data_IF_053066988119
#
_entry.id   IF_053066988119
#
_cell.length_a   1.000
_cell.length_b   1.000
_cell.length_c   1.000
_cell.angle_alpha   90.00
_cell.angle_beta   90.00
_cell.angle_gamma   90.00
#
_symmetry.space_group_name_H-M   'P 1'
#
loop_
_entity.id
_entity.type
_entity.pdbx_description
1 polymer ?
#
# COMPACT_ATOMS: atom_id res chain seq x y z
N UNK A 1 10.02 -3.92 -67.49
CA UNK A 1 9.34 -3.41 -66.53
C UNK A 1 9.73 -4.25 -65.47
N UNK A 2 10.52 -5.29 -65.91
CA UNK A 2 11.04 -6.19 -64.07
C UNK A 2 12.27 -5.19 -63.51
N UNK A 3 12.81 -4.49 -64.03
CA UNK A 3 13.42 -3.94 -63.32
C UNK A 3 13.18 -2.60 -62.83
N UNK A 4 11.83 -2.21 -63.00
CA UNK A 4 11.30 -0.93 -61.94
C UNK A 4 10.55 -2.30 -60.41
N UNK A 5 9.97 -2.96 -60.82
CA UNK A 5 9.19 -3.91 -59.35
C UNK A 5 10.49 -4.36 -58.59
N UNK A 6 11.66 -5.09 -59.16
CA UNK A 6 12.73 -4.97 -58.54
C UNK A 6 13.16 -3.61 -57.41
N UNK A 7 13.66 -2.91 -58.01
CA UNK A 7 13.52 -1.53 -57.34
C UNK A 7 12.50 -1.40 -56.12
N UNK A 8 11.06 -1.56 -56.62
CA UNK A 8 10.30 -1.25 -55.46
C UNK A 8 10.15 -2.06 -54.10
N UNK A 9 10.60 -3.63 -54.83
CA UNK A 9 10.86 -4.92 -53.84
C UNK A 9 11.58 -4.66 -52.92
N UNK A 10 12.97 -4.38 -53.56
CA UNK A 10 14.41 -3.81 -52.60
C UNK A 10 14.09 -3.23 -51.42
N UNK A 11 13.82 -1.81 -51.96
CA UNK A 11 13.58 -0.09 -51.14
C UNK A 11 12.22 -0.99 -50.22
N UNK A 12 11.08 -2.08 -50.57
CA UNK A 12 10.24 -2.55 -49.51
C UNK A 12 10.68 -2.95 -48.51
N UNK A 13 11.77 -4.50 -48.71
CA UNK A 13 12.45 -4.60 -47.57
C UNK A 13 13.22 -4.11 -47.09
N UNK A 14 14.14 -3.21 -47.43
CA UNK A 14 14.99 -1.95 -46.77
C UNK A 14 13.99 -1.52 -45.67
N UNK A 15 12.94 -1.17 -46.11
CA UNK A 15 11.87 -0.59 -45.02
C UNK A 15 11.38 -1.01 -44.10
N UNK A 16 10.97 -2.86 -43.89
CA UNK A 16 10.85 -3.55 -43.51
C UNK A 16 11.86 -4.33 -42.20
N UNK A 17 12.90 -4.15 -43.05
CA UNK A 17 14.08 -4.48 -41.88
C UNK A 17 14.29 -2.97 -41.17
N UNK A 18 14.20 -1.82 -41.67
CA UNK A 18 14.70 -1.08 -40.69
C UNK A 18 13.19 -0.61 -39.79
N UNK A 19 12.58 -1.01 -39.92
CA UNK A 19 11.22 -0.78 -38.78
C UNK A 19 11.34 -2.03 -38.00
N UNK A 20 11.69 -3.00 -38.51
CA UNK A 20 11.61 -4.41 -37.40
C UNK A 20 13.28 -3.98 -36.38
N UNK A 21 13.75 -3.24 -37.02
CA UNK A 21 15.51 -3.30 -36.37
C UNK A 21 14.76 -2.23 -34.84
N UNK A 22 13.92 -1.10 -35.16
CA UNK A 22 13.03 0.43 -34.25
C UNK A 22 12.58 -0.90 -33.57
N UNK A 23 11.46 -1.32 -33.89
CA UNK A 23 10.72 -2.20 -33.21
C UNK A 23 11.10 -3.11 -32.18
N UNK A 24 12.55 -4.05 -32.42
CA UNK A 24 12.96 -4.16 -31.61
C UNK A 24 14.21 -3.56 -30.44
N UNK A 25 14.17 -2.24 -31.06
CA UNK A 25 15.09 -0.97 -29.72
C UNK A 25 14.21 -0.86 -28.87
N UNK A 26 12.80 -0.70 -29.25
CA UNK A 26 11.79 -0.16 -28.32
C UNK A 26 11.44 -1.36 -27.60
N UNK A 27 11.73 -2.64 -27.56
CA UNK A 27 11.18 -3.62 -27.18
C UNK A 27 12.15 -4.14 -26.13
N UNK A 28 13.72 -3.41 -26.50
CA UNK A 28 14.52 -3.74 -25.65
C UNK A 28 14.82 -2.56 -24.49
N UNK A 29 14.43 -1.35 -25.19
CA UNK A 29 14.08 -0.37 -23.87
C UNK A 29 13.16 -0.56 -23.46
N UNK A 30 12.12 -1.42 -23.18
CA UNK A 30 11.20 -1.33 -22.73
C UNK A 30 11.46 -3.10 -20.99
N UNK A 31 11.94 -3.83 -22.01
CA UNK A 31 13.09 -4.48 -20.97
C UNK A 31 13.86 -4.40 -20.20
N UNK A 32 14.56 -3.78 -20.97
CA UNK A 32 15.90 -2.98 -19.41
C UNK A 32 14.87 -1.99 -18.73
N UNK A 33 14.09 -1.21 -18.89
CA UNK A 33 13.49 -0.52 -18.27
C UNK A 33 12.63 -1.90 -16.84
N UNK A 34 12.30 -2.47 -17.87
CA UNK A 34 11.20 -3.54 -16.53
C UNK A 34 12.21 -4.26 -15.59
N UNK A 35 13.62 -4.83 -16.16
CA UNK A 35 14.96 -5.32 -15.62
C UNK A 35 15.26 -4.44 -14.07
N UNK A 36 14.97 -3.04 -15.01
CA UNK A 36 15.69 -1.88 -13.91
C UNK A 36 14.62 -1.46 -12.77
N UNK A 37 13.05 -1.58 -13.02
CA UNK A 37 12.32 -1.43 -12.30
C UNK A 37 12.23 -2.61 -11.21
N UNK A 38 12.22 -3.98 -11.61
CA UNK A 38 12.49 -5.39 -10.62
C UNK A 38 13.48 -5.57 -9.96
N UNK A 39 14.60 -4.58 -10.29
CA UNK A 39 15.14 -4.62 -9.19
C UNK A 39 15.20 -3.24 -8.03
N UNK A 40 14.65 -2.60 -8.41
CA UNK A 40 14.39 -0.77 -7.64
C UNK A 40 13.17 -1.76 -7.27
N UNK A 41 12.20 -2.33 -6.85
CA UNK A 41 11.28 -3.16 -6.47
C UNK A 41 12.12 -4.13 -5.55
N UNK A 42 13.21 -4.99 -5.55
CA UNK A 42 13.86 -6.21 -5.24
C UNK A 42 14.36 -5.24 -3.91
N UNK A 43 15.16 -3.80 -4.25
CA UNK A 43 15.82 -3.31 -3.30
C UNK A 43 14.73 -2.46 -2.45
N UNK A 44 13.79 -2.34 -3.12
CA UNK A 44 12.93 -1.31 -2.19
C UNK A 44 12.00 -2.24 -1.27
N UNK A 45 11.91 -3.64 -1.07
CA UNK A 45 11.65 -4.20 -0.27
C UNK A 45 12.07 -4.00 1.13
N UNK A 46 12.90 -3.51 1.03
CA UNK A 46 13.44 -2.69 2.49
C UNK A 46 12.68 -1.61 3.27
N UNK A 47 11.50 -1.96 3.28
CA UNK A 47 10.56 -2.43 4.82
C UNK A 47 10.45 -3.49 5.26
N UNK A 48 10.67 -3.80 6.32
CA UNK A 48 11.29 -5.00 6.77
C UNK A 48 10.01 -5.70 7.21
N UNK A 49 9.11 -6.17 6.45
CA UNK A 49 8.01 -7.21 6.74
C UNK A 49 9.63 -8.91 7.63
N UNK A 50 9.48 -7.83 8.84
CA UNK A 50 10.42 -9.38 9.21
C UNK A 50 9.88 -10.55 9.34
N UNK A 51 10.82 -11.39 8.56
CA UNK A 51 10.34 -12.75 7.47
C UNK A 51 10.47 -14.09 8.49
N UNK A 52 10.06 -13.59 10.09
CA UNK A 52 10.86 -14.55 10.69
C UNK A 52 9.46 -14.63 11.77
N UNK A 53 8.05 -15.77 11.67
CA UNK A 53 7.47 -16.41 11.81
C UNK A 53 7.05 -17.79 12.13
N UNK A 54 8.50 -18.62 12.58
CA UNK A 54 8.25 -19.46 13.60
C UNK A 54 8.69 -19.98 14.75
N UNK A 55 7.42 -19.72 15.42
CA UNK A 55 7.81 -20.31 16.76
C UNK A 55 7.65 -19.05 18.04
N UNK A 56 7.30 -17.83 18.02
CA UNK A 56 6.52 -17.04 19.37
C UNK A 56 6.56 -18.09 20.38
N UNK A 57 7.32 -18.85 21.38
CA UNK A 57 7.06 -19.53 22.26
C UNK A 57 6.23 -18.60 23.30
N UNK A 58 4.81 -18.93 23.28
CA UNK A 58 3.73 -18.25 24.48
C UNK A 58 4.34 -18.11 25.65
N UNK A 59 5.08 -16.97 26.26
CA UNK A 59 5.08 -17.29 27.73
C UNK A 59 3.74 -16.38 28.64
N UNK A 60 2.86 -16.80 29.09
CA UNK A 60 2.02 -16.25 29.70
C UNK A 60 2.62 -15.56 31.16
N UNK A 61 2.73 -14.15 31.33
CA UNK A 61 2.83 -13.31 32.44
C UNK A 61 1.62 -13.11 33.05
N UNK A 62 1.44 -14.22 33.77
CA UNK A 62 0.53 -13.95 35.22
C UNK A 62 1.25 -12.91 35.90
N UNK A 63 0.22 -11.65 35.92
CA UNK A 63 0.76 -10.83 36.90
C UNK A 63 0.12 -11.01 38.52
N UNK A 64 0.59 -11.73 39.22
CA UNK A 64 0.38 -11.60 41.09
C UNK A 64 -0.37 -11.00 41.50
N UNK A 65 -1.39 -10.24 41.54
CA UNK A 65 -1.31 -9.12 42.31
C UNK A 65 -1.48 -9.71 43.45
N UNK A 66 -0.93 -9.82 44.89
CA UNK A 66 -0.93 -9.78 45.87
C UNK A 66 -1.33 -8.60 47.02
N UNK A 67 -2.86 -8.75 46.98
CA UNK A 67 -3.44 -7.92 48.04
C UNK A 67 -4.79 -8.56 48.00
N UNK A 68 -4.26 -8.89 49.90
CA UNK A 68 -5.74 -8.81 50.87
C UNK A 68 -6.10 -7.52 50.84
N UNK A 69 -7.54 -7.56 50.36
CA UNK A 69 -8.82 -6.90 50.85
C UNK A 69 -10.02 -7.21 50.36
N UNK A 70 -11.09 -7.79 52.01
CA UNK A 70 -12.26 -8.53 51.96
C UNK A 70 -12.84 -6.83 51.12
N UNK A 71 -13.73 -7.13 49.95
CA UNK A 71 -14.67 -6.16 49.99
C UNK A 71 -15.77 -6.84 48.77
N UNK A 72 -17.13 -7.42 49.42
CA UNK A 72 -17.78 -8.08 48.43
C UNK A 72 -18.50 -6.88 47.53
N UNK A 73 -18.11 -6.78 46.21
CA UNK A 73 -19.33 -5.49 45.65
C UNK A 73 -19.14 -6.07 44.05
N UNK A 74 -20.43 -6.36 43.58
CA UNK A 74 -20.74 -6.50 42.01
C UNK A 74 -19.82 -5.54 40.88
N UNK A 75 -18.43 -6.38 40.78
CA UNK A 75 -18.40 -6.09 39.52
C UNK A 75 -18.51 -6.82 38.67
N UNK A 76 -18.59 -6.24 37.28
CA UNK A 76 -18.99 -6.90 36.37
C UNK A 76 -16.91 -6.95 36.06
N UNK A 77 -16.97 -8.04 35.51
CA UNK A 77 -15.38 -8.84 35.51
C UNK A 77 -15.43 -7.79 34.18
N UNK A 78 -14.08 -6.44 34.04
CA UNK A 78 -13.65 -6.25 33.13
C UNK A 78 -12.74 -7.10 32.24
N UNK A 79 -12.66 -7.58 31.50
CA UNK A 79 -12.11 -8.61 30.87
C UNK A 79 -10.92 -7.68 31.11
N UNK A 80 -9.88 -7.90 31.36
CA UNK A 80 -8.28 -7.61 31.22
C UNK A 80 -7.90 -8.01 29.93
N UNK A 81 -7.69 -6.54 29.32
CA UNK A 81 -7.70 -6.26 27.49
C UNK A 81 -6.10 -6.79 27.69
N UNK A 82 -5.70 -8.45 27.71
CA UNK A 82 -4.45 -8.83 27.64
C UNK A 82 -3.25 -8.12 26.08
N UNK A 83 -2.37 -7.73 26.98
CA UNK A 83 -1.01 -7.66 25.55
C UNK A 83 -0.29 -8.31 25.16
N UNK A 84 0.07 -8.62 24.43
CA UNK A 84 0.87 -9.91 23.81
C UNK A 84 2.51 -9.07 23.47
N UNK A 85 3.46 -9.52 24.32
CA UNK A 85 4.56 -8.90 24.24
C UNK A 85 5.52 -9.70 22.86
N UNK A 86 5.79 -9.20 22.04
CA UNK A 86 6.42 -10.10 21.25
C UNK A 86 8.02 -10.41 21.68
N UNK A 87 9.19 -11.28 21.06
CA UNK A 87 10.51 -11.29 21.45
C UNK A 87 11.26 -10.25 21.27
N UNK A 88 10.70 -9.70 19.74
CA UNK A 88 11.49 -8.52 19.05
C UNK A 88 10.90 -7.17 20.31
N UNK A 89 9.99 -7.47 20.86
CA UNK A 89 9.60 -6.23 21.34
C UNK A 89 8.42 -5.67 21.22
N UNK A 90 7.76 -5.83 19.98
CA UNK A 90 6.46 -5.25 19.54
C UNK A 90 5.54 -6.11 20.55
N UNK A 91 4.42 -5.17 20.23
CA UNK A 91 3.39 -5.19 21.28
C UNK A 91 1.91 -5.32 20.25
N UNK A 92 1.26 -5.92 20.75
CA UNK A 92 -0.07 -6.35 19.89
C UNK A 92 -1.42 -6.16 21.63
N UNK A 93 -2.44 -5.26 21.24
CA UNK A 93 -3.55 -5.76 21.83
C UNK A 93 -4.67 -5.68 21.03
N UNK A 94 -5.49 -6.86 21.50
CA UNK A 94 -6.18 -7.19 20.04
C UNK A 94 -6.89 -8.57 20.47
N UNK A 95 -7.87 -8.99 19.11
CA UNK A 95 -8.61 -10.19 18.93
C UNK A 95 -8.10 -11.77 18.13
N UNK A 96 -7.63 -12.25 18.56
CA UNK A 96 -6.96 -13.68 17.56
C UNK A 96 -8.07 -14.67 17.69
N UNK A 97 -8.06 -15.20 16.12
CA UNK A 97 -8.83 -16.50 15.47
C UNK A 97 -8.37 -17.43 15.51
N UNK A 98 -7.97 -18.77 15.82
CA UNK A 98 -7.02 -19.65 15.48
C UNK A 98 -5.57 -19.62 15.61
N UNK A 99 -5.18 -18.50 16.82
CA UNK A 99 -3.90 -17.99 17.25
C UNK A 99 -3.38 -16.57 15.77
N UNK A 100 -4.23 -16.51 15.30
CA UNK A 100 -3.99 -15.09 13.85
C UNK A 100 -4.75 -14.12 14.76
N UNK A 101 -4.15 -12.49 14.43
CA UNK A 101 -4.43 -11.93 14.91
C UNK A 101 -5.57 -11.28 13.95
N UNK A 102 -7.18 -10.95 14.41
CA UNK A 102 -8.02 -11.00 13.47
C UNK A 102 -8.96 -9.88 14.33
N UNK A 103 -10.02 -9.12 13.46
CA UNK A 103 -11.01 -8.06 13.85
C UNK A 103 -9.96 -7.22 14.38
N UNK A 104 -10.48 -6.49 15.43
CA UNK A 104 -9.90 -5.27 15.98
C UNK A 104 -8.44 -5.11 16.66
N UNK A 105 -7.35 -4.43 16.15
CA UNK A 105 -6.49 -4.51 16.94
C UNK A 105 -5.29 -3.60 16.89
N UNK A 106 -4.57 -3.01 18.18
CA UNK A 106 -3.34 -2.26 18.11
C UNK A 106 -2.06 -3.06 18.33
N UNK A 107 -1.44 -2.67 17.00
CA UNK A 107 0.31 -2.83 17.24
C UNK A 107 1.21 -1.76 17.63
N UNK A 108 1.77 -1.89 18.39
CA UNK A 108 2.75 -0.70 18.59
C UNK A 108 4.02 -1.46 17.84
N UNK A 109 4.81 -0.99 16.60
CA UNK A 109 5.90 -1.83 16.57
C UNK A 109 7.52 -1.05 17.55
N UNK A 110 8.52 -1.76 17.87
CA UNK A 110 9.76 -1.63 18.54
C UNK A 110 10.26 -0.36 17.96
N UNK A 111 10.18 -0.44 16.73
CA UNK A 111 10.72 0.72 15.71
C UNK A 111 9.84 2.31 15.77
N UNK A 112 9.11 2.56 17.07
CA UNK A 112 8.05 3.46 16.88
C UNK A 112 7.14 3.69 15.89
N UNK A 113 6.86 3.05 14.89
CA UNK A 113 5.61 2.76 14.58
C UNK A 113 4.36 2.63 15.44
N UNK A 114 3.35 2.58 14.69
CA UNK A 114 1.85 2.10 15.33
C UNK A 114 1.08 1.83 14.21
N UNK A 115 0.34 0.39 14.82
CA UNK A 115 -1.07 0.51 13.03
C UNK A 115 -2.21 0.08 14.48
N UNK A 116 -3.69 0.98 14.26
CA UNK A 116 -4.40 0.86 14.77
C UNK A 116 -6.09 0.63 14.18
N UNK A 117 -6.41 -0.61 13.64
CA UNK A 117 -7.41 -0.69 12.59
C UNK A 117 -7.97 -2.57 12.94
N UNK A 118 -8.51 -3.08 12.09
CA UNK A 118 -8.80 -4.44 11.71
C UNK A 118 -7.75 -5.04 11.25
N UNK A 119 -7.87 -6.57 11.53
CA UNK A 119 -6.84 -7.66 10.94
C UNK A 119 -7.29 -8.66 10.42
N UNK A 120 -7.00 -9.31 9.65
CA UNK A 120 -7.18 -10.63 9.08
C UNK A 120 -6.30 -11.35 8.99
N UNK A 121 -6.36 -12.74 9.29
CA UNK A 121 -4.92 -13.38 9.40
C UNK A 121 -4.05 -13.02 9.67
N UNK A 122 -3.45 -12.65 10.40
CA UNK A 122 -2.11 -11.58 10.72
C UNK A 122 -1.76 -9.99 9.76
N UNK A 123 -2.59 -9.82 8.86
CA UNK A 123 -2.16 -8.99 8.20
C UNK A 123 -3.73 -7.87 8.40
N UNK A 124 -3.05 -6.65 8.13
CA UNK A 124 -3.88 -5.40 8.07
C UNK A 124 -4.65 -5.30 7.43
N UNK A 125 -6.01 -5.12 7.41
CA UNK A 125 -7.11 -5.31 6.98
C UNK A 125 -7.83 -4.31 6.89
N UNK A 126 -9.25 -3.99 6.44
CA UNK A 126 -10.40 -2.89 6.03
C UNK A 126 -9.58 -1.62 6.46
N UNK A 127 -10.56 -0.89 7.76
CA UNK A 127 -9.69 0.40 7.55
C UNK A 127 -9.21 0.20 8.73
N UNK A 128 -8.18 1.50 8.75
CA UNK A 128 -6.90 1.41 9.97
C UNK A 128 -6.54 3.01 9.59
N UNK A 129 -5.72 3.09 11.04
CA UNK A 129 -4.45 3.92 11.42
C UNK A 129 -3.21 3.77 11.47
N UNK A 130 -2.54 4.04 10.24
CA UNK A 130 -0.89 3.67 11.06
C UNK A 130 -0.21 5.25 10.77
N UNK A 131 0.29 5.08 11.41
CA UNK A 131 1.51 6.30 12.32
C UNK A 131 3.04 5.99 11.68
N UNK A 132 3.47 6.02 11.23
CA UNK A 132 5.26 5.96 10.65
C UNK A 132 6.14 6.78 12.13
N UNK A 133 6.96 5.98 11.35
CA UNK A 133 8.14 6.78 12.51
C UNK A 133 8.89 7.86 12.13
N UNK A 134 8.51 8.77 11.01
CA UNK A 134 8.49 9.88 10.25
C UNK A 134 7.42 11.07 11.14
N UNK A 135 6.30 10.57 11.74
CA UNK A 135 5.47 11.28 11.84
C UNK A 135 4.68 11.39 11.06
N UNK A 136 4.35 10.79 9.82
CA UNK A 136 3.52 10.81 8.99
C UNK A 136 2.07 10.01 9.39
N UNK A 137 0.55 9.99 8.87
CA UNK A 137 0.10 9.12 9.24
C UNK A 137 -0.97 8.92 8.52
N UNK A 138 -0.82 8.00 7.97
CA UNK A 138 -2.28 6.79 7.21
C UNK A 138 -3.26 6.76 8.14
N UNK A 139 -4.93 7.45 7.34
CA UNK A 139 -5.94 6.50 7.73
C UNK A 139 -6.71 6.24 6.46
N UNK A 140 -7.21 4.97 6.70
CA UNK A 140 -7.62 4.49 5.13
C UNK A 140 -7.94 3.04 5.20
N UNK A 141 -8.50 2.35 3.60
CA UNK A 141 -8.17 0.98 3.75
C UNK A 141 -7.27 0.35 3.79
N UNK A 142 -7.23 -0.72 4.20
CA UNK A 142 -6.01 -1.33 4.07
C UNK A 142 -6.27 -3.14 3.13
N UNK A 143 -5.13 -3.81 2.34
CA UNK A 143 -5.85 -4.86 2.08
C UNK A 143 -4.32 -5.85 1.99
N UNK A 144 -4.24 -6.87 2.43
CA UNK A 144 -2.87 -7.75 2.53
C UNK A 144 -1.99 -7.03 3.26
N UNK A 145 -2.14 -6.04 4.23
CA UNK A 145 -1.18 -5.47 4.53
C UNK A 145 -0.99 -4.29 4.27
N UNK A 146 -1.47 -3.83 2.67
CA UNK A 146 -1.04 -2.26 2.49
C UNK A 146 -1.92 -1.90 2.42
N UNK A 147 -1.52 -0.42 1.81
CA UNK A 147 -2.99 0.69 1.74
C UNK A 147 -3.48 0.89 0.20
N UNK A 148 -4.59 0.55 0.58
CA UNK A 148 -5.21 -0.08 -0.98
C UNK A 148 -6.71 -0.07 -0.86
N UNK A 149 -7.40 1.46 -1.77
CA UNK A 149 -8.67 1.50 -1.44
C UNK A 149 -8.51 3.17 -1.48
N UNK A 150 -9.61 4.14 -0.71
CA UNK A 150 -9.66 5.63 -0.32
C UNK A 150 -8.45 5.46 0.97
N UNK A 151 -8.03 6.58 1.29
CA UNK A 151 -6.92 6.75 2.35
C UNK A 151 -7.07 8.31 2.60
N UNK A 152 -6.70 8.62 3.36
CA UNK A 152 -5.78 9.93 3.57
C UNK A 152 -4.45 10.02 4.27
N UNK A 153 -3.91 10.46 3.58
CA UNK A 153 -1.75 10.66 3.85
C UNK A 153 -1.70 11.85 4.58
N UNK A 154 -1.65 12.14 5.88
CA UNK A 154 -0.98 13.41 6.42
C UNK A 154 0.50 13.06 6.48
N UNK A 155 1.60 13.87 5.52
CA UNK A 155 3.15 13.98 5.87
C UNK A 155 3.22 14.51 7.07
N UNK A 156 4.72 14.94 7.43
CA UNK A 156 4.96 15.26 8.80
C UNK A 156 5.45 16.91 8.20
N UNK A 157 5.52 17.55 7.20
CA UNK A 157 5.51 19.33 6.86
C UNK A 157 3.51 19.33 6.61
N UNK A 158 2.92 19.08 7.50
CA UNK A 158 1.58 18.77 7.33
C UNK A 158 0.91 19.06 6.16
N UNK A 159 1.42 18.34 4.61
CA UNK A 159 0.68 18.24 3.31
C UNK A 159 -0.69 16.95 4.11
N UNK A 160 -1.47 17.29 3.17
CA UNK A 160 -2.52 16.45 2.93
C UNK A 160 -2.45 15.51 1.97
N UNK A 161 -2.72 14.28 1.14
CA UNK A 161 -2.93 13.64 0.32
C UNK A 161 -4.16 13.04 0.88
N UNK A 162 -5.51 13.28 -0.07
CA UNK A 162 -7.02 12.36 0.17
C UNK A 162 -6.85 11.96 -1.27
N UNK A 163 -7.16 10.76 -1.14
CA UNK A 163 -7.37 9.93 -2.61
C UNK A 163 -7.34 8.38 -2.74
N UNK A 164 -7.44 7.63 -3.52
CA UNK A 164 -6.67 6.22 -3.28
C UNK A 164 -5.88 5.93 -3.57
N UNK A 165 -5.44 4.75 -3.28
CA UNK A 165 -4.51 4.03 -2.99
C UNK A 165 -4.02 2.86 -3.37
N UNK A 166 -3.29 2.16 -4.08
CA UNK A 166 -2.64 0.65 -4.36
C UNK A 166 -1.32 0.31 -4.14
N UNK A 167 -1.21 -1.15 -3.35
CA UNK A 167 -0.32 -1.09 -3.18
C UNK A 167 1.04 -0.42 -2.09
N UNK A 168 0.25 0.53 -1.04
CA UNK A 168 1.11 1.26 -0.40
C UNK A 168 1.53 2.60 -1.27
N UNK A 169 1.17 3.00 -2.83
CA UNK A 169 1.43 4.49 -3.38
C UNK A 169 -0.28 5.11 -3.72
N UNK A 170 0.04 6.06 -3.95
CA UNK A 170 -1.08 7.44 -4.51
C UNK A 170 -1.45 6.48 -5.96
N UNK A 171 -2.59 6.01 -6.47
CA UNK A 171 -3.24 5.34 -7.27
C UNK A 171 -4.39 5.88 -7.37
N UNK A 172 -4.95 6.70 -8.63
CA UNK A 172 -6.42 7.19 -9.12
C UNK A 172 -6.64 8.64 -9.08
N UNK A 173 -7.70 9.19 -8.38
CA UNK A 173 -7.93 10.04 -8.39
C UNK A 173 -7.47 10.45 -6.88
N UNK A 174 -7.16 11.71 -6.98
CA UNK A 174 -6.86 12.45 -5.37
C UNK A 174 -6.43 13.37 -5.42
N UNK A 175 -6.64 13.98 -3.94
CA UNK A 175 -5.80 15.60 -4.10
C UNK A 175 -5.29 15.84 -3.20
N UNK A 176 -3.96 16.24 -3.00
CA UNK A 176 -3.08 16.72 -2.66
C UNK A 176 -3.27 18.28 -2.27
N UNK A 177 -3.21 18.26 -0.79
CA UNK A 177 -3.43 20.05 -0.15
C UNK A 177 -2.17 19.97 0.15
N UNK A 178 -1.41 21.95 0.28
CA UNK A 178 -0.35 21.89 0.45
C UNK A 178 -0.76 22.74 1.93
N UNK A 179 0.58 22.57 2.52
CA UNK A 179 0.88 23.81 3.93
C UNK A 179 0.83 24.76 3.38
N UNK A 180 0.89 24.94 2.23
CA UNK A 180 1.19 26.70 1.88
C UNK A 180 -0.35 27.31 1.77
N UNK A 181 -1.27 26.43 1.43
CA UNK A 181 -2.58 26.41 0.62
C UNK A 181 -2.90 25.98 -0.36
N UNK A 182 -1.55 26.12 -1.00
CA UNK A 182 -2.09 25.65 -2.44
C UNK A 182 -2.76 23.87 -2.65
N UNK A 183 -3.47 23.82 -3.48
CA UNK A 183 -4.25 22.20 -3.50
C UNK A 183 -3.79 22.20 -5.14
N UNK A 184 -3.84 20.79 -5.26
CA UNK A 184 -3.59 19.83 -6.83
C UNK A 184 -4.08 19.32 -6.48
N UNK A 185 -5.38 18.82 -7.42
CA UNK A 185 -6.25 17.64 -8.01
C UNK A 185 -5.67 17.00 -9.29
N UNK A 186 -5.56 15.94 -9.02
CA UNK A 186 -5.21 15.00 -10.04
C UNK A 186 -5.75 13.59 -10.20
N UNK A 187 -4.60 12.85 -11.21
CA UNK A 187 -4.61 11.08 -11.25
C UNK A 187 -3.28 11.15 -11.17
N UNK A 188 -3.27 10.29 -9.97
CA UNK A 188 -2.37 9.78 -9.74
C UNK A 188 -1.48 8.39 -10.03
N UNK A 189 -0.41 7.50 -10.39
CA UNK A 189 0.39 6.62 -10.54
C UNK A 189 1.41 6.62 -10.05
N UNK A 190 1.45 5.42 -8.92
CA UNK A 190 3.11 4.82 -8.49
C UNK A 190 3.50 6.36 -7.65
N UNK A 191 2.82 7.12 -6.52
CA UNK A 191 2.98 7.96 -6.36
C UNK A 191 2.94 9.91 -7.16
N UNK A 192 3.26 9.63 -8.24
CA UNK A 192 3.83 10.71 -9.50
C UNK A 192 1.91 10.83 -10.07
N UNK A 193 1.88 12.43 -10.20
CA UNK A 193 0.80 12.93 -10.68
C UNK A 193 0.71 12.90 -12.20
N UNK A 194 0.18 12.13 -12.62
CA UNK A 194 0.16 12.34 -14.51
C UNK A 194 -0.59 13.04 -15.33
N UNK A 195 -2.22 13.58 -13.90
CA UNK A 195 -2.77 14.36 -14.74
C UNK A 195 -3.21 14.89 -13.95
N UNK A 196 -3.37 16.65 -14.05
CA UNK A 196 -4.36 17.83 -13.51
C UNK A 196 -5.96 17.28 -14.11
N UNK A 197 -6.67 17.75 -12.57
CA UNK A 197 -7.89 18.11 -12.75
C UNK A 197 -8.46 18.95 -12.25
N UNK A 198 -9.44 19.61 -12.90
CA UNK A 198 -10.15 20.75 -12.28
C UNK A 198 -10.94 20.57 -11.35
N UNK A 199 -11.41 20.71 -9.70
CA UNK A 199 -11.68 20.40 -8.52
C UNK A 199 -13.63 19.79 -8.69
N UNK A 200 -14.01 20.48 -9.66
CA UNK A 200 -15.43 20.12 -10.50
C UNK A 200 -15.47 18.39 -10.82
N UNK A 201 -14.48 18.22 -11.45
CA UNK A 201 -14.32 16.89 -11.79
C UNK A 201 -14.08 15.51 -11.77
N UNK A 202 -13.35 16.02 -10.26
CA UNK A 202 -12.95 15.11 -9.07
C UNK A 202 -14.53 13.88 -8.60
N UNK A 203 -15.89 14.87 -8.67
CA UNK A 203 -16.93 14.05 -8.05
C UNK A 203 -17.58 13.40 -9.67
N UNK A 204 -16.99 13.53 -10.71
CA UNK A 204 -17.49 13.25 -11.78
C UNK A 204 -17.61 11.54 -11.80
N UNK A 205 -19.09 10.69 -11.89
CA UNK A 205 -18.79 9.68 -11.67
C UNK A 205 -18.73 8.73 -13.00
N UNK A 206 -18.50 9.48 -14.56
CA UNK A 206 -18.11 8.62 -15.45
C UNK A 206 -16.93 8.61 -15.33
N UNK A 207 -15.63 9.47 -14.43
CA UNK A 207 -14.21 9.04 -14.71
C UNK A 207 -14.01 8.24 -13.51
N UNK A 208 -15.14 7.74 -12.75
CA UNK A 208 -14.67 7.19 -11.82
C UNK A 208 -14.65 5.91 -12.05
N UNK A 209 -15.58 5.02 -13.27
CA UNK A 209 -15.72 3.90 -13.75
C UNK A 209 -14.79 3.74 -14.65
N UNK A 210 -14.09 4.47 -15.07
CA UNK A 210 -13.05 4.80 -16.01
C UNK A 210 -11.71 3.89 -15.27
N UNK A 211 -11.14 4.72 -14.48
CA UNK A 211 -10.35 4.09 -13.18
C UNK A 211 -10.24 3.06 -12.66
N UNK A 212 -11.80 2.80 -12.09
CA UNK A 212 -11.60 1.54 -11.25
C UNK A 212 -11.55 0.25 -12.93
N UNK A 213 -12.48 0.30 -13.68
CA UNK A 213 -11.76 -0.66 -14.40
C UNK A 213 -10.69 -0.66 -15.03
N UNK A 214 -9.33 0.56 -15.14
CA UNK A 214 -7.88 0.37 -15.26
C UNK A 214 -7.56 -0.36 -14.33
N UNK A 215 -7.73 -0.01 -12.46
CA UNK A 215 -6.95 -1.17 -11.47
C UNK A 215 -7.78 -2.18 -11.74
N UNK A 216 -8.94 -2.76 -11.95
CA UNK A 216 -9.26 -4.10 -12.01
C UNK A 216 -8.52 -4.27 -13.26
N UNK A 217 -8.25 -3.95 -14.96
CA UNK A 217 -7.66 -4.51 -15.42
C UNK A 217 -5.92 -5.15 -14.89
N UNK A 218 -5.49 -3.85 -14.11
CA UNK A 218 -3.75 -3.92 -14.32
C UNK A 218 -4.01 -5.37 -12.46
N UNK A 219 -4.93 -5.94 -12.01
CA UNK A 219 -5.02 -6.56 -11.05
C UNK A 219 -5.09 -7.80 -12.01
N UNK A 220 -5.56 -8.47 -13.22
CA UNK A 220 -5.75 -9.47 -14.03
C UNK A 220 -4.06 -9.98 -14.50
N UNK A 221 -3.03 -9.04 -14.41
CA UNK A 221 -2.17 -9.45 -15.22
C UNK A 221 -0.89 -9.48 -14.36
N UNK A 222 -0.86 -10.57 -12.96
CA UNK A 222 -0.08 -10.53 -12.04
C UNK A 222 -0.48 -12.08 -12.20
#
# INVERSE_FOLDING_TARGET
MENITSYFTTILCVFICLSSVFIFTQLARVFINKKKINQKIKSRNGFRYDRDFIEARREEIHIKDNNNNKNKSNNKKLKEEKVFKYDNGDLYKGEFVDGKKNGFGIYIFSGKEKYEGLWKDDKMHGIGKYTYRDGSIYTGEFKYGLKNGLGKLTYPNNDIYKGYFLDNKKNGKGVLYKNDGNKQAGIWEDDEQCKSLDFKDLNNNKINNVYQNRLNNNKLKV
#
